data_IF_910738837230
#
_entry.id   IF_910738837230
#
_cell.length_a   1.000
_cell.length_b   1.000
_cell.length_c   1.000
_cell.angle_alpha   90.00
_cell.angle_beta   90.00
_cell.angle_gamma   90.00
#
_symmetry.space_group_name_H-M   'P 1'
#
loop_
_entity.id
_entity.type
_entity.pdbx_description
1 polymer ?
#
# COMPACT_ATOMS: atom_id res chain seq x y z
N UNK A 1 -3.91 -0.37 -12.51
CA UNK A 1 -4.39 -1.05 -10.99
C UNK A 1 -3.72 -2.45 -10.80
N UNK A 2 -2.78 -2.64 -10.47
CA UNK A 2 -1.96 -4.13 -9.91
C UNK A 2 -0.63 -3.58 -9.23
N UNK A 3 -0.70 -2.96 -8.30
CA UNK A 3 0.73 -2.28 -7.70
C UNK A 3 0.73 -3.19 -6.68
N UNK A 4 0.30 -3.94 -5.85
CA UNK A 4 0.82 -5.13 -5.12
C UNK A 4 0.05 -6.27 -4.34
N UNK A 5 -1.11 -6.88 -5.38
CA UNK A 5 -1.92 -7.88 -4.93
C UNK A 5 -2.19 -7.77 -4.01
N UNK A 6 -2.75 -6.37 -3.33
CA UNK A 6 -4.09 -6.11 -2.57
C UNK A 6 -5.19 -5.55 -3.00
N UNK A 7 -5.92 -5.98 -2.87
CA UNK A 7 -7.31 -5.72 -3.61
C UNK A 7 -7.52 -4.42 -2.72
N UNK A 8 -7.76 -3.19 -3.28
CA UNK A 8 -8.20 -2.38 -2.75
C UNK A 8 -8.97 -1.64 -3.97
N UNK A 9 -10.45 -1.72 -2.75
CA UNK A 9 -11.39 -0.94 -3.62
C UNK A 9 -12.29 0.22 -2.40
N UNK A 10 -12.90 0.89 -3.30
CA UNK A 10 -13.24 2.68 -2.84
C UNK A 10 -14.43 3.01 -3.69
N UNK A 11 -15.36 2.84 -1.79
CA UNK A 11 -16.74 2.94 -2.39
C UNK A 11 -17.07 4.38 -1.53
N UNK A 12 -16.98 5.59 -2.05
CA UNK A 12 -16.97 7.01 -1.95
C UNK A 12 -16.02 7.09 -0.65
N UNK A 13 -16.72 7.16 0.91
CA UNK A 13 -15.58 7.53 1.65
C UNK A 13 -14.97 6.63 2.29
N UNK A 14 -15.74 5.46 2.05
CA UNK A 14 -14.95 3.99 2.82
C UNK A 14 -13.53 3.24 1.89
N UNK A 15 -12.76 2.94 2.37
CA UNK A 15 -11.56 2.55 1.48
C UNK A 15 -11.52 0.68 2.15
N UNK A 16 -11.60 -0.35 1.32
CA UNK A 16 -11.62 -1.91 1.54
C UNK A 16 -10.49 -2.01 1.24
N UNK A 17 -9.50 -2.63 1.85
CA UNK A 17 -8.07 -2.93 1.59
C UNK A 17 -8.17 -4.75 2.15
N UNK A 18 -7.87 -5.44 1.13
CA UNK A 18 -7.86 -7.27 1.19
C UNK A 18 -6.39 -7.41 0.72
N UNK A 19 -5.93 -8.07 1.61
CA UNK A 19 -4.29 -8.18 2.01
C UNK A 19 -3.87 -8.62 3.08
N UNK A 20 -2.49 -9.24 2.75
CA UNK A 20 -1.78 -9.74 4.25
C UNK A 20 -1.51 -8.34 5.50
N UNK A 21 -0.84 -8.68 6.91
CA UNK A 21 -1.39 -7.50 7.86
C UNK A 21 -0.05 -6.42 7.36
N UNK A 22 1.03 -6.94 6.92
CA UNK A 22 2.00 -5.18 6.20
C UNK A 22 1.44 -4.97 5.18
N UNK A 23 0.52 -5.46 4.41
CA UNK A 23 -0.21 -4.78 2.82
C UNK A 23 -0.98 -3.70 3.96
N UNK A 24 -2.03 -4.33 4.60
CA UNK A 24 -3.40 -3.43 4.99
C UNK A 24 -2.53 -2.35 6.00
N UNK A 25 -1.39 -2.68 6.74
CA UNK A 25 -0.85 -1.19 7.33
C UNK A 25 -0.21 -0.29 6.38
N UNK A 26 0.25 -0.34 5.55
CA UNK A 26 0.72 0.26 4.32
C UNK A 26 -0.62 1.05 3.69
N UNK A 27 -1.30 0.46 3.48
CA UNK A 27 -2.71 0.90 2.60
C UNK A 27 -3.47 1.96 3.49
N UNK A 28 -3.69 1.54 5.21
CA UNK A 28 -3.98 2.44 6.30
C UNK A 28 -3.33 3.94 6.10
N UNK A 29 -1.82 3.47 6.14
CA UNK A 29 -0.95 4.92 6.37
C UNK A 29 -0.75 5.82 4.65
N UNK A 30 -1.02 5.07 3.65
CA UNK A 30 -1.29 6.00 2.64
C UNK A 30 -3.20 6.52 2.28
N UNK A 31 -4.29 5.97 3.21
CA UNK A 31 -5.08 6.71 2.98
C UNK A 31 -5.45 8.30 3.94
N UNK A 32 -4.24 7.96 5.27
CA UNK A 32 -4.18 8.76 6.28
C UNK A 32 -3.29 10.24 5.44
N UNK A 33 -2.33 9.87 4.50
CA UNK A 33 -1.57 10.52 3.44
C UNK A 33 -2.70 11.68 2.85
N UNK A 34 -3.60 10.60 2.26
CA UNK A 34 -4.57 11.78 1.23
C UNK A 34 -5.50 12.28 2.28
N UNK A 35 -5.67 12.09 3.58
CA UNK A 35 -6.00 12.80 4.50
C UNK A 35 -5.88 14.07 4.76
N UNK A 36 -4.55 14.06 5.07
CA UNK A 36 -3.41 15.01 5.13
C UNK A 36 -3.43 15.95 3.51
N UNK A 37 -3.89 15.45 3.06
CA UNK A 37 -3.54 16.55 1.61
C UNK A 37 -2.33 15.92 1.00
N UNK A 38 -1.36 15.32 1.16
CA UNK A 38 -0.58 15.30 0.45
C UNK A 38 -0.59 14.50 -1.20
N UNK A 39 -0.45 14.67 -1.50
CA UNK A 39 -0.20 14.71 -3.22
C UNK A 39 -0.37 13.31 -4.17
N UNK A 40 -1.41 12.70 -4.45
CA UNK A 40 -1.08 11.16 -5.00
C UNK A 40 -0.42 10.65 -5.27
N UNK A 41 0.61 11.30 -6.38
CA UNK A 41 1.66 11.26 -6.50
C UNK A 41 2.83 9.95 -5.31
N UNK A 42 2.99 11.15 -4.48
CA UNK A 42 4.09 10.52 -2.82
C UNK A 42 3.45 9.74 -2.40
N UNK A 43 1.97 9.38 -2.24
CA UNK A 43 1.36 8.20 -2.35
C UNK A 43 1.62 6.68 -3.08
N UNK A 44 1.66 7.01 -4.37
CA UNK A 44 2.17 6.31 -5.22
C UNK A 44 3.36 5.66 -4.95
N UNK A 45 4.41 6.80 -4.67
CA UNK A 45 5.98 6.39 -4.14
C UNK A 45 6.25 5.85 -3.45
N UNK A 46 5.64 6.50 -2.24
CA UNK A 46 5.08 5.61 -0.92
C UNK A 46 4.62 4.18 -1.02
N UNK A 47 3.68 3.50 -1.73
CA UNK A 47 3.08 2.49 -2.01
C UNK A 47 4.19 1.50 -2.48
N UNK A 48 4.87 1.95 -4.18
CA UNK A 48 5.89 1.41 -4.75
C UNK A 48 7.03 1.12 -3.96
N UNK A 49 7.55 2.15 -3.19
CA UNK A 49 8.69 1.64 -2.25
C UNK A 49 8.37 0.60 -0.79
N UNK A 50 7.39 0.56 -0.32
CA UNK A 50 6.91 -1.06 0.41
C UNK A 50 6.51 -1.98 -0.36
N UNK A 51 5.98 -2.05 -1.55
CA UNK A 51 6.25 -3.00 -2.56
C UNK A 51 7.77 -3.44 -2.47
N UNK A 52 8.75 -2.80 -3.03
CA UNK A 52 9.67 -3.18 -3.14
C UNK A 52 11.11 -3.76 -2.10
N UNK A 53 10.38 -3.35 -0.97
CA UNK A 53 10.55 -3.75 0.57
C UNK A 53 10.50 -5.11 1.12
N UNK A 54 8.85 -5.17 0.76
CA UNK A 54 8.02 -6.39 1.28
C UNK A 54 8.59 -7.56 0.07
N UNK A 55 9.21 -7.23 -1.18
CA UNK A 55 9.64 -8.49 -2.26
C UNK A 55 10.92 -8.54 -1.42
N UNK A 56 11.96 -7.58 -1.25
CA UNK A 56 13.17 -7.79 -1.27
C UNK A 56 13.42 -8.74 0.24
N UNK A 57 12.47 -8.24 1.39
CA UNK A 57 12.08 -9.25 2.64
C UNK A 57 11.80 -10.59 2.11
N UNK A 58 11.14 -10.60 1.25
CA UNK A 58 10.65 -12.40 0.75
C UNK A 58 11.67 -12.82 -0.15
N UNK A 59 12.86 -12.45 -0.55
CA UNK A 59 13.74 -12.68 -1.09
C UNK A 59 14.89 -13.53 -0.66
N UNK A 60 14.85 -12.57 0.81
CA UNK A 60 16.36 -12.26 1.46
C UNK A 60 16.22 -13.61 2.45
N UNK A 61 14.30 -13.91 2.65
CA UNK A 61 14.02 -15.01 3.66
C UNK A 61 14.51 -16.32 2.83
N UNK A 62 14.80 -16.26 1.65
CA UNK A 62 14.38 -17.69 0.59
C UNK A 62 15.98 -17.78 0.78
N UNK A 63 17.08 -17.29 1.10
CA UNK A 63 18.25 -16.60 1.25
C UNK A 63 19.14 -17.37 2.61
#
# INVERSE_FOLDING_TARGET
ENLTGAEISVYGKTVAVIGGIEQTKNAIAAIDMIIEGLPHENVFAFLDKKKKEAKANMIEYYY
#
